data_IF_489499773251
#
_entry.id   IF_489499773251
#
_cell.length_a   1.000
_cell.length_b   1.000
_cell.length_c   1.000
_cell.angle_alpha   90.00
_cell.angle_beta   90.00
_cell.angle_gamma   90.00
#
_symmetry.space_group_name_H-M   'P 1'
#
loop_
_entity.id
_entity.type
_entity.pdbx_description
1 polymer ?
#
# COMPACT_ATOMS: atom_id res chain seq x y z
N UNK A 1 6.39 1.90 -24.19
CA UNK A 1 7.38 2.28 -22.96
C UNK A 1 8.87 2.46 -23.45
N UNK A 2 9.27 3.88 -22.89
CA UNK A 2 10.44 4.29 -23.09
C UNK A 2 11.30 4.38 -22.22
N UNK A 3 12.45 3.71 -22.13
CA UNK A 3 13.36 4.11 -20.82
C UNK A 3 14.68 5.58 -21.13
N UNK A 4 14.33 6.26 -20.26
CA UNK A 4 15.04 7.59 -20.86
C UNK A 4 16.23 7.59 -19.74
N UNK A 5 17.44 7.87 -20.19
CA UNK A 5 18.45 8.53 -19.18
C UNK A 5 18.32 9.81 -18.51
N UNK A 6 18.71 10.06 -17.70
CA UNK A 6 18.67 11.58 -17.06
C UNK A 6 19.89 12.01 -15.80
N UNK A 7 19.92 13.13 -15.43
CA UNK A 7 20.99 13.22 -14.30
C UNK A 7 19.96 13.75 -12.91
N UNK A 8 20.96 12.83 -12.12
CA UNK A 8 19.94 12.90 -10.69
C UNK A 8 20.10 14.32 -9.83
N UNK A 9 19.29 14.93 -9.10
CA UNK A 9 19.43 16.07 -8.55
C UNK A 9 20.66 15.54 -7.52
N UNK A 10 20.97 16.61 -7.73
CA UNK A 10 22.01 16.66 -6.86
C UNK A 10 21.72 16.27 -5.23
N UNK A 11 21.20 17.06 -4.69
CA UNK A 11 20.20 16.99 -3.34
C UNK A 11 18.83 15.84 -2.83
N UNK A 12 18.96 14.76 -3.70
CA UNK A 12 17.99 14.33 -3.86
C UNK A 12 17.60 13.55 -2.54
N UNK A 13 18.49 13.40 -1.69
CA UNK A 13 18.63 12.39 -0.45
C UNK A 13 17.85 13.59 0.27
N UNK A 14 18.32 14.94 0.42
CA UNK A 14 17.69 15.72 1.56
C UNK A 14 16.47 15.72 0.70
N UNK A 15 16.36 16.30 -0.25
CA UNK A 15 14.67 16.58 -0.71
C UNK A 15 13.62 15.33 -0.22
N UNK A 16 13.93 14.11 -0.33
CA UNK A 16 13.20 12.70 -0.27
C UNK A 16 13.10 12.71 1.80
N UNK A 17 14.19 13.20 2.43
CA UNK A 17 14.09 13.07 4.01
C UNK A 17 12.85 14.53 4.24
N UNK A 18 13.10 15.53 3.56
CA UNK A 18 12.12 16.59 3.92
C UNK A 18 10.72 16.31 3.57
N UNK A 19 10.64 15.58 2.80
CA UNK A 19 9.00 14.64 2.79
C UNK A 19 8.68 13.50 3.40
N UNK A 20 9.27 12.94 4.36
CA UNK A 20 9.23 11.54 5.05
C UNK A 20 9.43 10.47 4.53
N UNK A 21 9.95 10.72 3.19
CA UNK A 21 10.32 9.10 2.63
C UNK A 21 11.98 8.82 3.21
N UNK A 22 12.00 8.32 4.30
CA UNK A 22 13.01 7.95 4.76
C UNK A 22 14.19 6.94 4.49
N UNK A 23 13.80 6.18 4.25
CA UNK A 23 13.83 4.88 3.48
C UNK A 23 14.91 5.10 2.06
N UNK A 24 14.81 5.86 1.73
CA UNK A 24 15.12 6.28 -0.24
C UNK A 24 16.82 5.32 -0.29
N UNK A 25 17.29 4.92 0.93
CA UNK A 25 18.74 4.27 0.77
C UNK A 25 18.58 2.79 1.62
N UNK A 26 17.61 2.12 1.55
CA UNK A 26 18.14 0.56 2.32
C UNK A 26 18.54 0.13 1.50
N UNK A 27 19.09 -1.35 1.76
CA UNK A 27 19.74 -2.49 1.14
C UNK A 27 18.32 -3.27 1.25
N UNK A 28 18.54 -4.68 0.10
CA UNK A 28 17.47 -5.73 0.39
C UNK A 28 17.04 -6.10 1.67
N UNK A 29 17.86 -6.66 2.75
CA UNK A 29 17.95 -6.60 3.92
C UNK A 29 16.93 -5.34 5.18
N UNK A 30 17.05 -4.50 4.63
CA UNK A 30 16.11 -3.29 4.52
C UNK A 30 16.77 -2.14 5.50
N UNK A 31 18.01 -2.01 5.88
CA UNK A 31 19.43 -1.62 6.53
C UNK A 31 19.59 -0.65 5.94
N UNK A 32 19.31 0.87 6.23
CA UNK A 32 19.78 2.02 6.04
C UNK A 32 21.22 2.28 5.47
N UNK A 33 21.95 1.98 4.27
CA UNK A 33 23.14 2.34 3.53
C UNK A 33 23.42 3.75 2.80
N UNK A 34 22.62 4.72 3.52
CA UNK A 34 22.94 6.14 2.98
C UNK A 34 24.39 6.69 3.05
N UNK A 35 24.87 5.95 4.42
CA UNK A 35 26.33 6.36 4.98
C UNK A 35 27.14 5.92 3.88
N UNK A 36 27.04 4.39 3.41
CA UNK A 36 28.12 3.67 2.92
C UNK A 36 27.71 3.27 1.16
N UNK A 37 26.83 3.66 0.47
CA UNK A 37 26.15 3.02 -0.83
C UNK A 37 26.22 4.52 -0.93
N UNK A 38 27.56 5.08 -1.94
CA UNK A 38 27.08 6.35 -2.43
C UNK A 38 26.11 6.38 -3.58
N UNK A 39 25.54 6.25 -4.27
CA UNK A 39 24.10 6.33 -4.88
C UNK A 39 23.61 4.59 -4.94
N UNK A 40 22.28 5.15 -4.75
CA UNK A 40 21.03 3.94 -5.80
C UNK A 40 21.16 3.23 -4.93
N UNK A 41 21.10 2.40 -3.62
CA UNK A 41 20.89 1.39 -3.28
C UNK A 41 18.82 0.60 -3.03
N UNK A 42 18.10 1.85 -2.74
CA UNK A 42 16.25 1.48 -3.31
C UNK A 42 16.15 2.87 -4.43
N UNK A 43 16.20 3.83 -4.34
CA UNK A 43 15.47 4.78 -5.30
C UNK A 43 16.55 4.95 -6.29
N UNK A 44 16.14 5.38 -7.43
CA UNK A 44 16.65 6.21 -8.38
C UNK A 44 16.20 7.33 -9.31
N UNK A 45 17.16 7.79 -9.11
CA UNK A 45 16.95 9.40 -10.43
C UNK A 45 17.89 9.59 -11.65
N UNK A 46 18.33 8.25 -11.94
CA UNK A 46 19.56 8.32 -12.86
C UNK A 46 18.66 7.90 -14.48
N UNK A 47 17.24 7.24 -14.17
CA UNK A 47 16.11 6.62 -15.18
C UNK A 47 15.02 7.13 -14.88
N UNK A 48 13.98 7.71 -15.93
CA UNK A 48 13.09 7.14 -15.73
C UNK A 48 12.42 6.52 -17.15
N UNK A 49 10.94 6.00 -16.78
CA UNK A 49 10.29 5.60 -17.86
C UNK A 49 8.54 6.71 -18.28
N UNK A 50 9.26 6.87 -19.85
CA UNK A 50 8.05 7.48 -20.45
C UNK A 50 7.11 6.42 -21.02
N UNK A 51 5.78 6.75 -21.20
CA UNK A 51 4.10 5.61 -21.79
C UNK A 51 3.99 6.96 -22.61
N UNK A 52 3.46 6.07 -23.83
CA UNK A 52 2.51 7.11 -24.12
C UNK A 52 0.94 6.79 -23.74
N UNK A 53 0.19 7.84 -24.12
CA UNK A 53 -1.29 7.56 -23.66
C UNK A 53 -2.13 6.36 -24.26
N UNK A 54 -1.80 5.60 -25.15
CA UNK A 54 -2.58 4.19 -25.50
C UNK A 54 -1.61 3.20 -24.68
N UNK A 55 -0.65 3.31 -24.46
CA UNK A 55 0.04 2.15 -23.25
C UNK A 55 -0.61 2.61 -21.93
N UNK A 56 -1.08 3.89 -21.37
CA UNK A 56 -1.34 4.08 -20.35
C UNK A 56 -2.94 3.61 -19.68
N UNK A 57 -3.80 3.76 -20.91
CA UNK A 57 -4.75 3.06 -21.23
C UNK A 57 -4.86 1.86 -21.38
N UNK A 58 -4.23 1.14 -21.60
CA UNK A 58 -3.89 -0.19 -21.98
C UNK A 58 -3.64 -0.87 -20.47
N UNK A 59 -2.78 -0.07 -19.73
CA UNK A 59 -2.73 -0.60 -18.23
C UNK A 59 -3.45 -0.28 -17.34
N UNK A 60 -4.26 0.80 -17.53
CA UNK A 60 -5.57 1.08 -16.73
C UNK A 60 -6.54 -0.25 -17.41
N UNK A 61 -6.78 -0.42 -18.04
CA UNK A 61 -7.85 -1.06 -18.72
C UNK A 61 -7.69 -2.78 -18.18
N UNK A 62 -6.26 -3.12 -18.41
CA UNK A 62 -5.71 -4.18 -17.82
C UNK A 62 -6.12 -4.52 -16.39
N UNK A 63 -5.68 -3.46 -15.50
CA UNK A 63 -5.86 -3.53 -14.26
C UNK A 63 -6.98 -3.66 -13.78
N UNK A 64 -8.37 -2.84 -14.32
CA UNK A 64 -9.12 -3.20 -13.95
C UNK A 64 -9.67 -4.83 -13.86
N UNK A 65 -9.83 -5.07 -15.22
CA UNK A 65 -9.89 -6.29 -15.67
C UNK A 65 -9.59 -7.36 -14.18
N UNK A 66 -7.84 -6.94 -13.81
CA UNK A 66 -7.60 -7.96 -13.30
C UNK A 66 -7.76 -8.11 -11.97
N UNK A 67 -8.28 -7.04 -11.34
CA UNK A 67 -9.00 -6.85 -10.09
C UNK A 67 -10.53 -7.18 -10.08
N UNK A 68 -11.14 -7.43 -11.20
CA UNK A 68 -12.82 -8.06 -11.02
C UNK A 68 -12.88 -9.28 -11.31
N UNK A 69 -11.45 -9.69 -12.14
CA UNK A 69 -11.58 -11.50 -11.70
C UNK A 69 -10.84 -11.70 -10.80
N UNK A 70 -10.13 -11.13 -9.87
CA UNK A 70 -9.66 -11.29 -8.70
C UNK A 70 -10.98 -11.44 -7.64
N UNK A 71 -11.71 -10.43 -8.04
CA UNK A 71 -13.17 -10.60 -7.21
C UNK A 71 -14.38 -11.45 -7.51
N UNK A 72 -14.16 -12.26 -8.47
CA UNK A 72 -15.27 -12.93 -9.09
C UNK A 72 -14.57 -14.91 -8.91
N UNK A 73 -12.66 -14.74 -8.97
CA UNK A 73 -12.77 -15.77 -7.98
C UNK A 73 -12.50 -15.67 -6.90
N UNK A 74 -12.71 -14.82 -5.88
CA UNK A 74 -12.46 -14.63 -4.62
C UNK A 74 -14.26 -15.65 -4.10
N UNK A 75 -15.15 -14.57 -5.36
CA UNK A 75 -16.51 -14.96 -4.99
C UNK A 75 -16.93 -16.54 -4.98
N UNK A 76 -15.91 -16.81 -6.55
CA UNK A 76 -16.55 -18.38 -6.71
C UNK A 76 -15.81 -19.11 -5.72
N UNK A 77 -15.18 -19.00 -5.02
CA UNK A 77 -14.13 -19.91 -4.14
C UNK A 77 -14.83 -19.66 -2.95
N UNK A 78 -15.16 -19.13 -2.04
CA UNK A 78 -16.36 -18.56 -1.43
C UNK A 78 -17.57 -19.33 -1.37
N UNK A 79 -18.53 -18.91 -2.54
CA UNK A 79 -19.58 -19.74 -2.60
C UNK A 79 -19.36 -21.20 -2.85
N UNK A 80 -18.38 -21.40 -3.43
CA UNK A 80 -18.26 -23.23 -3.72
C UNK A 80 -17.72 -24.00 -2.88
N UNK A 81 -17.40 -23.44 -1.56
CA UNK A 81 -16.91 -23.90 -0.26
C UNK A 81 -15.29 -24.49 -0.22
N UNK A 82 -14.34 -23.53 -1.26
CA UNK A 82 -13.20 -23.97 -1.86
C UNK A 82 -12.29 -23.45 -1.47
N UNK A 83 -12.49 -22.39 -0.06
CA UNK A 83 -11.19 -21.58 0.03
C UNK A 83 -10.06 -22.77 0.40
N UNK A 84 -10.22 -24.27 1.04
CA UNK A 84 -8.68 -24.78 1.14
C UNK A 84 -7.70 -25.35 0.38
N UNK A 85 -7.92 -24.62 -0.84
CA UNK A 85 -7.83 -25.41 -2.17
C UNK A 85 -6.85 -23.70 -2.22
N UNK A 86 -6.70 -22.78 -1.13
CA UNK A 86 -5.81 -21.40 -0.81
C UNK A 86 -4.97 -21.87 0.00
N UNK A 87 -5.07 -23.02 0.90
CA UNK A 87 -4.51 -23.62 1.80
C UNK A 87 -4.72 -22.69 3.79
N UNK A 88 -6.22 -21.98 3.39
CA UNK A 88 -6.97 -21.31 4.39
C UNK A 88 -6.77 -22.12 5.64
N UNK A 89 -7.00 -22.14 6.29
CA UNK A 89 -7.09 -23.13 7.64
C UNK A 89 -8.21 -22.69 7.83
N UNK A 90 -8.86 -23.69 7.88
CA UNK A 90 -10.53 -23.78 8.34
C UNK A 90 -11.22 -23.42 9.41
N UNK A 91 -10.60 -22.64 10.77
CA UNK A 91 -11.22 -21.68 11.64
C UNK A 91 -11.16 -20.00 10.97
N UNK A 92 -10.17 -19.85 10.06
CA UNK A 92 -10.32 -18.52 8.87
C UNK A 92 -11.31 -18.50 8.25
N UNK A 93 -11.42 -20.05 6.99
CA UNK A 93 -12.66 -19.97 6.17
C UNK A 93 -13.89 -19.38 6.66
N UNK A 94 -14.11 -19.48 8.14
CA UNK A 94 -15.71 -18.99 8.35
C UNK A 94 -15.36 -17.48 8.90
N UNK A 95 -14.35 -16.71 9.33
CA UNK A 95 -14.08 -15.25 9.02
C UNK A 95 -14.01 -14.65 7.74
N UNK A 96 -13.51 -15.37 6.41
CA UNK A 96 -13.42 -14.96 5.18
C UNK A 96 -14.98 -15.27 4.62
N UNK A 97 -15.44 -15.69 4.96
CA UNK A 97 -17.20 -15.84 4.42
C UNK A 97 -17.62 -14.88 5.07
N UNK A 98 -17.83 -14.94 5.97
CA UNK A 98 -18.37 -13.19 7.25
C UNK A 98 -17.60 -11.99 6.40
N UNK A 99 -16.57 -12.10 6.22
CA UNK A 99 -16.17 -11.00 5.98
C UNK A 99 -16.33 -10.25 4.60
N UNK A 100 -16.50 -11.21 3.82
CA UNK A 100 -17.14 -11.35 2.39
C UNK A 100 -19.00 -10.97 2.21
N UNK A 101 -19.59 -11.91 2.96
CA UNK A 101 -20.88 -11.19 3.64
C UNK A 101 -21.46 -10.27 3.67
N UNK A 102 -20.59 -9.57 4.48
CA UNK A 102 -20.58 -8.24 5.76
C UNK A 102 -19.98 -7.26 4.22
N UNK A 103 -19.54 -7.68 3.28
CA UNK A 103 -19.06 -6.64 2.50
C UNK A 103 -18.02 -5.35 3.09
N UNK A 104 -16.88 -6.13 3.47
CA UNK A 104 -15.81 -5.33 4.67
C UNK A 104 -14.89 -4.50 3.86
N UNK A 105 -14.86 -3.77 3.92
CA UNK A 105 -14.09 -2.75 2.98
C UNK A 105 -12.58 -3.28 2.77
N UNK A 106 -12.33 -3.46 0.93
CA UNK A 106 -10.45 -3.35 0.76
C UNK A 106 -10.28 -1.70 0.55
N UNK A 107 -8.90 -1.40 1.51
CA UNK A 107 -8.81 -0.11 0.82
C UNK A 107 -7.92 -0.38 -0.22
N UNK A 108 -6.55 -0.65 -0.75
CA UNK A 108 -5.59 -0.82 -1.42
C UNK A 108 -5.17 -2.24 -2.06
N UNK A 109 -4.56 -2.17 -3.44
CA UNK A 109 -4.01 -3.29 -3.53
C UNK A 109 -2.59 -2.82 -4.62
N UNK A 110 -1.89 -3.47 -4.97
CA UNK A 110 -0.48 -3.85 -6.00
C UNK A 110 -0.43 -4.79 -6.21
N UNK A 111 -0.47 -4.20 -8.26
CA UNK A 111 -0.27 -5.74 -8.83
C UNK A 111 1.07 -5.40 -9.89
N UNK A 112 2.00 -6.94 -9.48
CA UNK A 112 3.41 -6.46 -10.27
C UNK A 112 3.13 -7.27 -11.57
N UNK A 113 3.18 -6.72 -12.82
CA UNK A 113 3.08 -6.63 -14.19
C UNK A 113 4.06 -6.63 -15.18
N UNK A 114 4.77 -8.22 -15.81
CA UNK A 114 5.49 -7.87 -16.87
C UNK A 114 4.97 -7.20 -17.83
N UNK A 115 5.75 -6.41 -18.47
CA UNK A 115 5.11 -5.96 -19.52
C UNK A 115 6.80 -4.94 -20.61
N UNK A 116 6.48 -5.01 -21.62
CA UNK A 116 7.60 -4.33 -22.35
C UNK A 116 6.83 -2.85 -22.77
N UNK A 117 5.59 -2.58 -22.78
CA UNK A 117 5.34 -1.66 -23.42
C UNK A 117 4.41 -2.05 -24.82
N UNK A 118 4.77 -3.48 -25.62
CA UNK A 118 3.57 -3.96 -26.12
C UNK A 118 2.69 -4.98 -25.86
N UNK A 119 1.66 -5.26 -26.68
CA UNK A 119 0.79 -6.39 -26.59
C UNK A 119 0.62 -6.04 -25.10
N UNK A 120 -0.38 -6.96 -24.21
CA UNK A 120 -0.84 -7.09 -22.86
C UNK A 120 -0.06 -7.70 -22.36
N UNK A 121 -0.26 -6.75 -20.88
CA UNK A 121 0.57 -7.24 -19.43
C UNK A 121 0.25 -8.30 -18.91
N UNK A 122 0.72 -9.07 -18.44
CA UNK A 122 0.69 -10.41 -18.03
C UNK A 122 1.33 -10.21 -16.24
N UNK A 123 0.00 -10.66 -15.55
CA UNK A 123 0.11 -10.17 -14.18
C UNK A 123 1.06 -11.33 -13.38
N UNK A 124 2.01 -11.14 -12.38
CA UNK A 124 2.83 -11.62 -11.89
C UNK A 124 2.41 -12.03 -10.28
N UNK A 125 1.94 -11.37 -9.70
CA UNK A 125 1.48 -10.95 -8.65
C UNK A 125 0.38 -9.84 -8.02
N UNK A 126 -0.75 -9.98 -7.45
CA UNK A 126 -1.38 -9.06 -6.95
C UNK A 126 -1.58 -9.28 -5.20
N UNK A 127 -1.06 -8.13 -4.93
CA UNK A 127 -0.49 -8.21 -3.19
C UNK A 127 -1.86 -7.62 -2.78
N UNK A 128 -2.97 -7.74 -2.30
CA UNK A 128 -3.55 -7.65 -1.78
C UNK A 128 -3.90 -7.70 -0.54
N UNK A 129 -2.93 -7.68 0.89
CA UNK A 129 -3.18 -7.94 1.98
C UNK A 129 -2.11 -6.87 2.30
N UNK A 130 -1.29 -6.51 1.97
CA UNK A 130 -0.02 -5.91 2.69
C UNK A 130 1.18 -5.06 1.69
N UNK A 131 0.33 -4.57 0.73
CA UNK A 131 1.17 -3.35 -0.24
C UNK A 131 1.99 -2.54 0.41
N UNK A 132 3.05 -2.34 0.09
CA UNK A 132 3.90 -1.24 0.16
C UNK A 132 4.01 -0.37 -0.97
N UNK A 133 5.13 0.63 -0.99
CA UNK A 133 5.10 1.35 -2.13
C UNK A 133 4.43 2.91 -2.56
N UNK A 134 3.32 3.45 -1.36
CA UNK A 134 2.23 4.33 -1.75
C UNK A 134 2.99 5.31 -1.43
N UNK A 135 4.11 5.52 -0.41
CA UNK A 135 4.89 6.74 -0.48
C UNK A 135 5.74 7.38 -1.40
N UNK A 136 6.58 6.40 -1.84
CA UNK A 136 7.30 6.44 -3.43
C UNK A 136 5.95 7.13 -4.39
N UNK A 137 5.01 6.45 -4.46
CA UNK A 137 4.44 6.64 -5.81
C UNK A 137 3.70 8.09 -5.82
N UNK A 138 2.93 8.27 -4.66
CA UNK A 138 1.97 9.82 -4.09
C UNK A 138 2.79 11.08 -3.79
N UNK A 139 4.27 10.70 -3.39
CA UNK A 139 4.72 12.06 -2.55
C UNK A 139 6.39 12.26 -3.64
N UNK A 140 6.63 10.69 -3.63
CA UNK A 140 8.46 10.55 -3.92
C UNK A 140 8.61 11.41 -5.81
N UNK A 141 7.22 9.86 -6.58
CA UNK A 141 7.62 9.65 -7.99
C UNK A 141 6.80 11.69 -8.01
N UNK A 142 5.79 12.43 -7.49
CA UNK A 142 5.33 13.42 -7.82
C UNK A 142 6.50 14.85 -7.53
N UNK A 143 6.71 14.75 -7.00
CA UNK A 143 8.00 15.56 -6.63
C UNK A 143 8.95 16.00 -7.26
N UNK A 144 9.71 14.75 -7.52
CA UNK A 144 10.69 14.44 -8.75
C UNK A 144 10.00 14.90 -10.06
N UNK A 145 9.02 14.39 -10.57
CA UNK A 145 7.76 14.82 -11.82
C UNK A 145 7.81 16.29 -11.87
N UNK A 146 7.45 16.75 -11.06
CA UNK A 146 7.31 18.69 -11.06
C UNK A 146 8.74 19.46 -10.88
N UNK A 147 9.54 18.73 -10.51
CA UNK A 147 11.19 19.51 -10.34
C UNK A 147 11.64 19.29 -11.60
N UNK A 148 11.60 17.80 -12.02
CA UNK A 148 12.46 17.28 -13.39
C UNK A 148 12.19 17.35 -14.65
N UNK A 149 10.99 17.18 -14.77
CA UNK A 149 9.53 16.95 -15.93
C UNK A 149 8.64 17.55 -15.50
N UNK A 150 8.32 19.25 -15.39
CA UNK A 150 7.13 20.15 -14.94
C UNK A 150 6.14 19.67 -15.79
N UNK A 151 6.57 19.82 -17.52
CA UNK A 151 5.79 19.71 -18.63
C UNK A 151 5.53 18.12 -19.04
N UNK A 152 5.64 17.38 -17.88
CA UNK A 152 4.93 16.17 -18.30
C UNK A 152 4.01 15.71 -17.77
N UNK A 153 2.79 14.82 -18.00
CA UNK A 153 2.02 14.26 -17.41
C UNK A 153 2.29 12.85 -16.47
N UNK A 154 1.87 12.64 -15.73
CA UNK A 154 1.74 11.06 -14.42
C UNK A 154 0.58 10.66 -14.12
N UNK A 155 0.61 9.51 -15.01
CA UNK A 155 -0.65 8.21 -14.18
C UNK A 155 -0.94 7.95 -13.12
N UNK A 156 -1.36 9.23 -12.38
CA UNK A 156 -0.99 9.16 -10.57
C UNK A 156 -2.61 9.64 -10.21
N UNK A 157 -3.34 8.72 -9.68
CA UNK A 157 -4.19 9.82 -9.02
C UNK A 157 -4.48 9.13 -7.22
N UNK A 158 -3.49 8.50 -6.80
CA UNK A 158 -2.90 7.43 -5.47
C UNK A 158 -3.59 8.47 -4.28
N UNK A 159 -2.99 9.48 -4.14
CA UNK A 159 -3.32 10.30 -3.69
C UNK A 159 -4.82 10.42 -2.83
N UNK A 160 -4.94 10.96 -4.14
CA UNK A 160 -7.08 11.80 -3.97
C UNK A 160 -7.68 10.30 -3.94
N UNK A 161 -7.49 9.13 -4.57
CA UNK A 161 -8.16 7.89 -4.47
C UNK A 161 -7.92 7.07 -3.01
N UNK A 162 -7.28 7.71 -2.43
CA UNK A 162 -7.04 6.85 -1.07
C UNK A 162 -7.84 7.77 -0.41
N UNK A 163 -7.88 9.05 0.04
CA UNK A 163 -8.33 10.24 0.30
C UNK A 163 -9.80 9.56 0.29
N UNK A 164 -10.09 9.63 -0.63
CA UNK A 164 -11.86 9.58 -1.01
C UNK A 164 -11.80 8.04 -0.43
N UNK A 165 -11.31 7.26 -0.93
CA UNK A 165 -11.51 5.66 -0.63
C UNK A 165 -11.81 5.65 1.21
N UNK A 166 -10.72 6.01 2.20
CA UNK A 166 -10.45 6.30 3.24
C UNK A 166 -12.09 7.20 4.15
N UNK A 167 -12.37 7.88 3.02
CA UNK A 167 -13.76 8.89 3.55
C UNK A 167 -14.70 8.04 3.11
N UNK A 168 -15.32 7.43 2.18
CA UNK A 168 -16.20 6.34 1.93
C UNK A 168 -15.94 5.24 3.41
N UNK A 169 -15.19 4.73 3.80
CA UNK A 169 -15.06 3.66 4.87
C UNK A 169 -15.18 4.18 6.00
N UNK A 170 -15.00 5.42 6.32
CA UNK A 170 -15.13 6.11 7.44
C UNK A 170 -17.04 6.22 7.96
N UNK A 171 -18.04 6.13 6.63
CA UNK A 171 -18.92 6.28 6.99
C UNK A 171 -19.22 5.24 7.98
N UNK A 172 -18.73 4.37 7.30
CA UNK A 172 -19.31 3.14 8.11
C UNK A 172 -19.16 3.20 9.82
N UNK A 173 -18.49 4.11 10.43
CA UNK A 173 -18.02 4.33 11.98
C UNK A 173 -19.05 5.39 12.53
N UNK A 174 -19.02 4.86 13.67
CA UNK A 174 -20.30 6.23 14.35
C UNK A 174 -19.34 7.29 14.87
N UNK A 175 -17.92 6.64 15.14
CA UNK A 175 -16.99 7.93 15.05
C UNK A 175 -15.49 7.02 14.48
N UNK A 176 -15.45 7.84 13.57
CA UNK A 176 -14.16 7.20 12.85
C UNK A 176 -12.84 8.18 13.73
N UNK A 177 -12.48 5.78 14.28
CA UNK A 177 -11.33 6.34 14.74
C UNK A 177 -10.67 4.91 13.94
N UNK A 178 -9.33 5.26 13.92
CA UNK A 178 -8.29 4.33 13.06
C UNK A 178 -6.49 4.24 13.58
N UNK A 179 -7.01 2.96 14.13
CA UNK A 179 -5.47 2.53 14.25
C UNK A 179 -4.74 1.87 13.28
N UNK A 180 -3.12 2.74 12.84
CA UNK A 180 -2.90 1.97 11.86
C UNK A 180 -1.42 1.31 12.53
N UNK A 181 -1.85 -0.19 12.37
CA UNK A 181 -0.43 -0.80 12.91
C UNK A 181 0.31 -1.49 12.12
N UNK A 182 2.07 -1.29 12.52
CA UNK A 182 2.85 -2.14 11.88
C UNK A 182 3.75 -2.27 12.65
N UNK A 183 4.79 -2.90 12.44
CA UNK A 183 6.44 -3.08 13.22
C UNK A 183 7.43 -1.77 13.36
N UNK A 184 7.69 -1.41 14.44
CA UNK A 184 8.31 -0.34 14.33
C UNK A 184 9.57 -0.21 13.94
N UNK A 185 10.36 -1.07 14.34
CA UNK A 185 11.87 -1.53 13.60
C UNK A 185 11.93 -1.57 12.38
N UNK A 186 10.88 -1.71 11.44
CA UNK A 186 11.06 -1.65 10.01
C UNK A 186 10.98 -0.32 9.41
N UNK A 187 11.36 0.59 9.04
CA UNK A 187 11.83 2.02 8.56
C UNK A 187 10.49 2.30 7.41
N UNK A 188 10.72 1.28 6.59
CA UNK A 188 9.81 0.91 5.44
C UNK A 188 8.48 1.04 5.59
N UNK A 189 8.25 0.04 6.91
CA UNK A 189 6.62 0.13 7.09
C UNK A 189 5.95 1.09 7.91
N UNK A 190 7.02 1.61 8.49
CA UNK A 190 6.79 3.14 9.64
C UNK A 190 6.52 4.02 8.49
N UNK A 191 7.39 3.96 7.58
CA UNK A 191 7.08 5.53 6.51
C UNK A 191 5.77 5.22 5.85
N UNK A 192 5.74 3.75 5.30
CA UNK A 192 4.64 3.38 4.90
C UNK A 192 3.05 3.53 5.56
N UNK A 193 2.92 3.73 6.55
CA UNK A 193 1.81 3.96 7.64
C UNK A 193 1.66 5.08 7.78
N UNK A 194 3.09 5.71 8.14
CA UNK A 194 3.14 7.57 8.37
C UNK A 194 2.06 8.32 7.32
N UNK A 195 2.85 7.66 6.31
CA UNK A 195 1.64 8.27 4.90
C UNK A 195 0.29 7.86 4.99
N UNK A 196 0.49 6.68 5.67
CA UNK A 196 -1.26 6.42 5.08
C UNK A 196 -2.37 7.10 6.57
N UNK A 197 -1.85 7.61 7.60
CA UNK A 197 -1.86 8.25 9.05
C UNK A 197 -2.59 9.81 8.58
N UNK A 198 -1.77 9.72 7.57
CA UNK A 198 -1.61 11.57 6.80
C UNK A 198 -2.83 11.75 6.29
N UNK A 199 -2.95 10.67 5.14
CA UNK A 199 -3.97 10.34 4.23
C UNK A 199 -5.56 10.09 4.65
N UNK A 200 -5.71 9.57 6.01
CA UNK A 200 -6.67 9.10 6.69
C UNK A 200 -7.07 10.26 7.64
N UNK A 201 -6.22 11.39 8.34
CA UNK A 201 -6.56 12.71 8.78
C UNK A 201 -6.91 13.78 7.68
N UNK A 202 -6.40 13.49 6.69
CA UNK A 202 -7.61 14.48 5.73
C UNK A 202 -8.95 13.91 5.11
N UNK A 203 -9.31 12.52 5.58
CA UNK A 203 -10.23 12.09 5.00
C UNK A 203 -11.06 11.99 6.54
N UNK A 204 -10.61 12.62 7.26
CA UNK A 204 -11.96 13.22 8.52
C UNK A 204 -11.52 11.54 9.33
N UNK A 205 -10.69 11.05 9.37
CA UNK A 205 -10.50 10.29 10.37
C UNK A 205 -9.83 10.93 11.52
N UNK A 206 -9.75 10.28 13.02
CA UNK A 206 -8.76 10.50 14.00
C UNK A 206 -7.83 9.16 13.87
N UNK A 207 -6.59 9.37 13.59
CA UNK A 207 -5.82 8.74 13.22
C UNK A 207 -4.16 7.96 14.03
N UNK A 208 -4.13 6.97 14.69
CA UNK A 208 -2.80 7.17 15.26
C UNK A 208 -1.88 5.90 15.00
N UNK A 209 -0.76 5.51 14.84
CA UNK A 209 -0.02 4.79 14.42
C UNK A 209 0.03 4.35 15.97
N UNK A 210 -0.02 2.25 15.61
CA UNK A 210 0.55 1.66 16.88
C UNK A 210 1.46 0.66 16.31
N UNK A 211 2.08 0.25 17.54
CA UNK A 211 2.85 -1.13 17.62
C UNK A 211 2.24 -1.76 17.46
N UNK A 212 2.60 -3.33 16.15
CA UNK A 212 1.73 -4.49 16.40
C UNK A 212 1.96 -4.78 17.94
N UNK A 213 3.44 -4.77 18.60
CA UNK A 213 3.43 -5.79 19.73
C UNK A 213 2.89 -4.86 20.99
N UNK A 214 1.87 -3.59 20.53
CA UNK A 214 1.74 -3.12 21.79
C UNK A 214 -0.07 -3.38 22.30
N UNK A 215 -0.68 -3.82 21.16
CA UNK A 215 -1.85 -4.69 21.12
C UNK A 215 -2.33 -5.50 21.95
N UNK A 216 -2.79 -5.03 23.34
CA UNK A 216 -3.34 -5.48 24.01
C UNK A 216 -4.94 -6.43 24.25
N UNK A 217 -5.65 -6.69 25.48
CA UNK A 217 -6.91 -6.96 25.40
C UNK A 217 -7.62 -6.61 26.69
N UNK A 218 -8.08 -5.95 26.67
CA UNK A 218 -9.05 -5.59 27.49
C UNK A 218 -9.79 -6.94 28.74
N UNK A 219 -9.98 -6.47 29.84
CA UNK A 219 -10.89 -7.77 30.53
C UNK A 219 -11.90 -8.14 29.85
N UNK A 220 -12.59 -7.68 28.67
CA UNK A 220 -14.13 -8.07 27.88
C UNK A 220 -13.81 -8.84 26.94
N UNK A 221 -12.39 -8.84 26.29
CA UNK A 221 -11.89 -9.85 25.55
C UNK A 221 -11.74 -8.75 24.37
N UNK A 222 -11.95 -7.68 24.27
CA UNK A 222 -11.53 -6.33 22.91
C UNK A 222 -10.33 -6.15 22.77
N UNK A 223 -9.44 -5.86 21.90
CA UNK A 223 -8.30 -5.32 21.36
C UNK A 223 -7.97 -4.26 21.73
N UNK A 224 -7.44 -3.63 22.79
CA UNK A 224 -6.82 -2.00 23.15
C UNK A 224 -5.48 -1.99 22.50
N UNK A 225 -5.36 -0.59 22.71
CA UNK A 225 -4.19 0.18 22.16
C UNK A 225 -2.95 0.11 23.68
N UNK A 226 -1.70 0.99 23.76
CA UNK A 226 -1.07 1.00 24.83
C UNK A 226 -1.52 1.90 25.92
N UNK A 227 -2.73 2.46 25.45
CA UNK A 227 -3.51 3.61 26.67
C UNK A 227 -4.77 2.79 26.44
N UNK A 228 -4.90 1.61 26.84
CA UNK A 228 -6.07 0.70 27.22
C UNK A 228 -7.55 0.99 26.45
N UNK A 229 -7.08 2.04 25.24
CA UNK A 229 -8.36 2.31 24.45
C UNK A 229 -8.68 1.31 23.63
N UNK A 230 -10.26 1.18 23.57
CA UNK A 230 -10.62 0.11 22.44
C UNK A 230 -10.35 0.33 21.10
N UNK A 231 -9.53 -0.73 20.34
CA UNK A 231 -9.56 -1.12 18.82
C UNK A 231 -10.45 -0.90 17.85
N UNK A 232 -11.61 0.09 17.86
CA UNK A 232 -12.70 -0.37 16.52
C UNK A 232 -12.29 -0.23 15.18
N UNK A 233 -11.45 -0.33 14.54
CA UNK A 233 -10.69 0.27 13.36
C UNK A 233 -9.52 -0.25 13.01
N UNK A 234 -8.74 -1.26 12.61
CA UNK A 234 -7.45 -1.63 12.76
C UNK A 234 -6.85 -1.19 10.97
N UNK A 235 -6.16 -0.33 10.34
CA UNK A 235 -5.60 -0.96 9.38
C UNK A 235 -4.06 -1.62 9.83
N UNK A 236 -3.41 -2.88 9.38
CA UNK A 236 -2.66 -4.10 9.67
C UNK A 236 -1.57 -3.97 8.12
N UNK A 237 -0.40 -3.63 8.62
CA UNK A 237 0.36 -3.67 8.09
C UNK A 237 1.39 -5.12 8.25
N UNK A 238 0.81 -5.74 8.33
CA UNK A 238 1.18 -7.30 8.98
C UNK A 238 0.11 -8.47 8.07
N UNK A 239 1.29 -9.37 7.60
CA UNK A 239 0.19 -10.54 6.57
C UNK A 239 -0.79 -11.22 7.44
N UNK A 240 -2.01 -11.67 7.09
CA UNK A 240 -2.88 -12.45 7.61
C UNK A 240 -2.45 -13.63 7.33
N UNK A 241 -1.71 -14.28 6.70
CA UNK A 241 -1.00 -15.77 6.77
C UNK A 241 -0.19 -15.84 8.46
N UNK A 242 0.11 -14.74 8.29
CA UNK A 242 0.88 -15.03 9.83
C UNK A 242 -0.15 -15.10 11.32
N UNK A 243 -1.08 -14.13 10.83
CA UNK A 243 -2.34 -14.34 12.07
C UNK A 243 -3.22 -15.66 12.28
N UNK A 244 -2.94 -16.25 11.07
CA UNK A 244 -3.85 -17.35 11.18
C UNK A 244 -3.38 -18.63 11.44
N UNK A 245 -2.03 -18.41 11.16
CA UNK A 245 -1.19 -19.88 11.86
C UNK A 245 -1.32 -20.45 12.68
#
# INVERSE_FOLDING_TARGET
MQRLPQVPRADWRDRLNAQGFRFHSINPEGEDVSATEPRFAYWREDVAYRFNEAQIEQLYAASNELHAMCLDLAGSLISGGQLDRLDIPPAAQALVEASWNRRDPHLYGRFDLAWDGTGHPKLLEYNADTPTSIIETAVAQWTWKVDVQPQADQFNSLHEALVARLSDIALRFARPQLHLACQFDSLEDVGNVEYLMDVALQAGWQASMLDLAEIGTLPDGQYADAQDQPISACFKLYPWEWLVQ
#
